data_IF_038809868277
#
_entry.id   IF_038809868277
#
_cell.length_a   1.000
_cell.length_b   1.000
_cell.length_c   1.000
_cell.angle_alpha   90.00
_cell.angle_beta   90.00
_cell.angle_gamma   90.00
#
_symmetry.space_group_name_H-M   'P 1'
#
loop_
_entity.id
_entity.type
_entity.pdbx_description
1 polymer ?
#
# COMPACT_ATOMS: atom_id res chain seq x y z
N UNK A 1 15.57 12.45 8.71
CA UNK A 1 16.15 11.72 7.78
C UNK A 1 15.10 10.63 7.30
N UNK A 2 14.53 9.86 7.86
CA UNK A 2 13.55 8.69 8.12
C UNK A 2 12.40 9.41 7.96
N UNK A 3 11.70 10.65 8.60
CA UNK A 3 10.63 11.44 8.62
C UNK A 3 10.29 12.23 7.36
N UNK A 4 11.51 12.55 6.49
CA UNK A 4 11.07 12.87 5.85
C UNK A 4 10.54 11.80 4.66
N UNK A 5 11.48 10.51 4.27
CA UNK A 5 11.26 9.48 3.62
C UNK A 5 9.59 9.41 3.63
N UNK A 6 9.77 8.61 5.17
CA UNK A 6 8.02 8.24 5.30
C UNK A 6 6.92 9.05 4.99
N UNK A 7 7.00 10.78 5.08
CA UNK A 7 6.14 11.63 4.37
C UNK A 7 6.04 11.46 2.16
N UNK A 8 7.30 11.16 2.21
CA UNK A 8 7.52 11.25 0.72
C UNK A 8 6.39 9.40 0.45
N UNK A 9 6.62 8.84 1.07
CA UNK A 9 6.22 7.50 0.49
C UNK A 9 4.28 7.67 0.80
N UNK A 10 3.85 8.34 2.31
CA UNK A 10 2.85 8.21 2.35
C UNK A 10 1.86 9.84 1.53
N UNK A 11 2.82 10.61 0.97
CA UNK A 11 2.08 11.24 -0.10
C UNK A 11 1.77 10.92 -1.48
N UNK A 12 2.93 10.04 -1.75
CA UNK A 12 3.10 8.67 -2.81
C UNK A 12 1.87 7.90 -3.14
N UNK A 13 1.68 7.22 -1.84
CA UNK A 13 0.38 6.74 -1.63
C UNK A 13 -1.01 7.35 -1.56
N UNK A 14 -1.16 7.75 -1.20
CA UNK A 14 -2.32 9.06 -1.14
C UNK A 14 -2.68 9.50 -2.60
N UNK A 15 -1.64 10.15 -3.18
CA UNK A 15 -2.01 10.47 -4.75
C UNK A 15 -2.06 9.43 -5.52
N UNK A 16 -1.38 8.31 -5.55
CA UNK A 16 -1.79 6.92 -6.22
C UNK A 16 -3.29 6.17 -5.52
N UNK A 17 -3.59 6.10 -4.28
CA UNK A 17 -5.32 6.08 -4.45
C UNK A 17 -6.11 7.00 -4.86
N UNK A 18 -5.61 8.53 -4.52
CA UNK A 18 -6.58 8.96 -5.30
C UNK A 18 -7.05 9.06 -7.03
N UNK A 19 -5.90 9.22 -7.47
CA UNK A 19 -5.80 8.30 -8.49
C UNK A 19 -6.46 7.62 -9.21
N UNK A 20 -6.75 6.53 -8.62
CA UNK A 20 -7.09 5.12 -8.36
C UNK A 20 -8.62 5.56 -8.50
N UNK A 21 -9.05 6.31 -7.40
CA UNK A 21 -10.60 6.62 -7.38
C UNK A 21 -11.06 7.40 -8.56
N UNK A 22 -10.22 8.30 -9.19
CA UNK A 22 -10.51 9.45 -9.88
C UNK A 22 -10.92 8.59 -11.41
N UNK A 23 -10.10 7.43 -11.43
CA UNK A 23 -10.20 6.42 -12.75
C UNK A 23 -11.27 5.46 -12.90
N UNK A 24 -11.80 5.50 -11.20
CA UNK A 24 -12.69 3.70 -11.19
C UNK A 24 -13.62 3.46 -11.48
N UNK A 25 -14.19 5.02 -12.07
CA UNK A 25 -15.96 4.97 -12.34
C UNK A 25 -16.04 4.32 -13.95
N UNK A 26 -15.19 4.24 -14.96
CA UNK A 26 -14.57 4.17 -16.20
C UNK A 26 -13.69 2.50 -16.21
N UNK A 27 -14.09 1.86 -15.58
CA UNK A 27 -13.41 0.27 -15.55
C UNK A 27 -12.99 -0.07 -17.02
N UNK A 28 -13.71 0.21 -17.81
CA UNK A 28 -14.03 -0.51 -19.40
C UNK A 28 -12.23 0.04 -19.93
N UNK A 29 -12.15 1.53 -19.90
CA UNK A 29 -11.19 2.57 -20.41
C UNK A 29 -10.03 2.13 -19.46
N UNK A 30 -10.36 2.38 -18.13
CA UNK A 30 -8.80 2.62 -16.94
C UNK A 30 -8.70 1.42 -15.74
N UNK A 31 -9.40 0.42 -16.30
CA UNK A 31 -9.28 -0.69 -15.59
C UNK A 31 -7.91 -1.52 -14.81
N UNK A 32 -6.79 -1.17 -15.97
CA UNK A 32 -5.22 -1.87 -15.78
C UNK A 32 -4.70 -0.47 -14.52
N UNK A 33 -4.65 0.85 -15.56
CA UNK A 33 -4.24 1.74 -14.81
C UNK A 33 -4.90 2.17 -13.39
N UNK A 34 -6.32 2.00 -12.85
CA UNK A 34 -6.37 1.96 -11.65
C UNK A 34 -6.61 0.71 -10.88
N UNK A 35 -6.15 0.05 -11.50
CA UNK A 35 -5.53 -1.70 -10.90
C UNK A 35 -4.09 -1.46 -10.26
N UNK A 36 -3.42 -1.10 -11.20
CA UNK A 36 -2.46 -0.38 -11.03
C UNK A 36 -2.04 0.55 -9.73
N UNK A 37 -2.69 1.65 -10.17
CA UNK A 37 -2.18 2.71 -8.67
C UNK A 37 -3.15 1.65 -7.56
N UNK A 38 -3.96 1.10 -7.39
CA UNK A 38 -4.38 0.42 -6.31
C UNK A 38 -3.29 -0.35 -5.89
N UNK A 39 -1.98 -1.21 -6.35
CA UNK A 39 -1.20 -1.95 -5.90
C UNK A 39 -0.24 -0.88 -5.62
N UNK A 40 0.20 0.01 -6.08
CA UNK A 40 1.24 1.01 -5.98
C UNK A 40 1.19 2.13 -4.54
N UNK A 41 -0.25 2.34 -4.60
CA UNK A 41 -0.29 2.99 -3.32
C UNK A 41 -0.70 1.98 -2.30
N UNK A 42 -0.58 0.94 -2.12
CA UNK A 42 -0.64 0.00 -1.02
C UNK A 42 0.88 -0.16 -0.83
N UNK A 43 1.74 -0.50 -1.93
CA UNK A 43 3.13 -0.64 -1.70
C UNK A 43 3.92 0.73 -1.17
N UNK A 44 3.43 1.68 -1.61
CA UNK A 44 4.05 2.84 -1.22
C UNK A 44 3.50 3.06 0.96
N UNK A 45 2.50 3.20 0.76
CA UNK A 45 1.95 2.93 2.62
C UNK A 45 2.99 1.27 3.15
N UNK A 46 3.04 0.35 2.66
CA UNK A 46 4.13 -0.27 3.28
C UNK A 46 5.18 0.49 3.50
N UNK A 47 6.23 1.25 2.23
CA UNK A 47 7.39 1.12 2.24
C UNK A 47 7.31 2.19 3.36
N UNK A 48 6.06 3.61 3.26
CA UNK A 48 6.11 4.12 4.89
C UNK A 48 6.54 3.75 6.04
N UNK A 49 5.41 2.42 6.33
CA UNK A 49 5.05 1.77 7.25
C UNK A 49 6.78 0.99 7.74
N UNK A 50 7.66 0.44 6.90
CA UNK A 50 8.51 -0.11 6.99
C UNK A 50 9.93 0.94 7.38
N UNK A 51 9.77 1.85 6.74
CA UNK A 51 10.76 3.12 6.64
C UNK A 51 10.10 3.76 8.07
N UNK A 52 9.50 4.24 8.62
CA UNK A 52 9.39 4.73 9.95
C UNK A 52 9.33 3.43 11.15
N UNK A 53 9.54 1.91 10.79
CA UNK A 53 9.72 1.37 11.73
C UNK A 53 11.08 1.14 12.16
N UNK A 54 12.22 1.65 11.09
CA UNK A 54 13.70 1.43 10.90
C UNK A 54 13.64 0.34 10.17
N UNK A 55 13.10 0.60 8.74
CA UNK A 55 13.73 -1.05 7.74
C UNK A 55 14.82 -0.07 7.03
N UNK A 56 15.96 -0.56 7.17
CA UNK A 56 16.80 0.37 5.78
C UNK A 56 16.94 -0.47 5.16
N UNK A 57 16.45 -1.06 4.24
CA UNK A 57 16.08 -2.13 2.93
C UNK A 57 14.78 -1.40 2.11
N UNK A 58 14.47 -0.40 2.18
CA UNK A 58 13.08 -0.22 0.91
C UNK A 58 13.61 -0.37 0.12
N UNK A 59 14.28 -1.37 -0.99
CA UNK A 59 14.22 -1.47 -2.43
C UNK A 59 12.79 -1.71 -3.36
N UNK A 60 12.76 -1.06 -4.35
CA UNK A 60 11.74 -1.17 -5.17
C UNK A 60 11.57 -2.51 -5.92
N UNK A 61 12.28 -3.28 -5.90
CA UNK A 61 12.50 -4.63 -6.70
C UNK A 61 11.84 -5.93 -5.91
N UNK A 62 11.68 -5.95 -4.98
CA UNK A 62 11.17 -7.30 -4.44
C UNK A 62 10.50 -7.03 -3.64
N UNK A 63 8.58 -6.76 -3.71
CA UNK A 63 7.57 -6.34 -3.14
C UNK A 63 6.98 -7.63 -2.30
N UNK A 64 7.44 -8.60 -2.75
CA UNK A 64 7.01 -10.38 -2.21
C UNK A 64 7.95 -9.96 -0.59
N UNK A 65 9.19 -9.59 -0.88
CA UNK A 65 10.51 -9.76 0.58
C UNK A 65 9.30 -8.13 1.50
N UNK A 66 8.76 -7.32 0.73
CA UNK A 66 8.48 -6.15 1.67
C UNK A 66 7.34 -6.97 2.83
N UNK A 67 6.70 -7.67 2.15
CA UNK A 67 5.22 -7.92 2.99
C UNK A 67 5.63 -9.13 4.95
N UNK A 68 6.96 -9.40 4.55
CA UNK A 68 7.39 -10.48 5.08
C UNK A 68 8.49 -9.72 5.89
N UNK A 69 9.09 -8.51 5.71
CA UNK A 69 9.71 -7.30 6.51
C UNK A 69 8.51 -6.86 7.13
N UNK A 70 7.95 -6.22 6.85
CA UNK A 70 6.74 -5.56 7.95
C UNK A 70 5.76 -6.32 8.66
N UNK A 71 5.98 -7.36 7.99
CA UNK A 71 5.18 -8.53 9.26
C UNK A 71 6.12 -8.58 10.56
N UNK A 72 7.35 -8.94 10.00
CA UNK A 72 8.51 -9.10 11.14
C UNK A 72 8.52 -7.62 11.98
N UNK A 73 8.83 -6.60 11.73
CA UNK A 73 8.69 -5.24 12.34
C UNK A 73 7.71 -4.98 12.81
N UNK A 74 6.01 -5.42 12.51
CA UNK A 74 5.64 -5.33 13.91
C UNK A 74 5.39 -6.58 14.76
N UNK A 75 5.76 -7.70 14.46
CA UNK A 75 5.87 -8.46 15.74
C UNK A 75 6.79 -8.39 16.56
N UNK A 76 7.96 -7.69 16.32
CA UNK A 76 9.49 -6.77 16.78
C UNK A 76 8.37 -5.59 17.72
N UNK A 77 7.53 -5.17 17.28
CA UNK A 77 6.86 -3.94 18.43
C UNK A 77 5.92 -4.56 18.71
N UNK A 78 5.58 -6.15 18.74
CA UNK A 78 4.50 -6.75 19.32
C UNK A 78 3.06 -5.97 18.82
N UNK A 79 3.01 -5.47 17.48
CA UNK A 79 1.16 -4.95 17.59
C UNK A 79 0.25 -6.48 16.68
N UNK A 80 -0.29 -5.92 17.38
CA UNK A 80 -1.59 -6.92 17.73
C UNK A 80 -2.56 -7.10 16.21
N UNK A 81 -2.46 -6.20 15.35
CA UNK A 81 -3.87 -5.86 14.63
C UNK A 81 -2.77 -6.13 13.27
N UNK A 82 -2.83 -7.74 13.28
CA UNK A 82 -2.12 -8.43 11.56
C UNK A 82 -2.43 -8.55 10.35
N UNK A 83 -3.92 -7.94 10.41
CA UNK A 83 -4.98 -7.99 9.10
C UNK A 83 -4.44 -7.28 8.23
N UNK A 84 -4.30 -6.13 8.22
CA UNK A 84 -3.79 -5.47 7.03
C UNK A 84 -2.88 -6.29 6.05
N UNK A 85 -1.74 -7.26 6.56
CA UNK A 85 -0.86 -8.37 5.84
C UNK A 85 -1.46 -8.67 5.03
N UNK A 86 -2.21 -9.04 5.10
CA UNK A 86 -3.03 -10.16 4.14
C UNK A 86 -3.55 -9.65 2.89
N UNK A 87 -4.31 -8.13 2.99
CA UNK A 87 -4.95 -7.52 2.09
C UNK A 87 -3.35 -6.99 1.46
N UNK A 88 -2.46 -6.73 1.90
CA UNK A 88 -1.06 -6.29 1.39
C UNK A 88 -0.58 -7.11 0.26
N UNK A 89 -0.73 -8.28 1.05
CA UNK A 89 0.10 -9.86 0.15
C UNK A 89 -0.92 -10.18 -0.84
N UNK A 90 -2.45 -9.45 -0.81
CA UNK A 90 -3.24 -10.29 -2.09
C UNK A 90 -3.04 -9.53 -2.92
N UNK A 91 -3.36 -8.01 -2.72
CA UNK A 91 -2.61 -7.19 -3.36
C UNK A 91 -1.45 -7.08 -4.53
N UNK A 92 -0.18 -7.34 -3.76
CA UNK A 92 1.22 -7.39 -4.52
C UNK A 92 1.17 -8.83 -5.07
N UNK A 93 0.61 -9.66 -5.23
CA UNK A 93 0.23 -11.43 -5.90
C UNK A 93 -0.77 -10.96 -7.00
N UNK A 94 -1.50 -10.13 -6.85
CA UNK A 94 -2.22 -9.71 -8.21
C UNK A 94 -1.13 -8.81 -9.08
N UNK A 95 -0.02 -8.06 -8.75
CA UNK A 95 0.99 -7.54 -9.29
C UNK A 95 0.91 -7.90 -11.08
N UNK A 96 1.80 -9.10 -10.68
CA UNK A 96 2.32 -9.20 -12.47
C UNK A 96 1.23 -10.12 -13.42
N UNK A 97 -0.16 -10.03 -12.40
CA UNK A 97 -1.38 -10.81 -13.84
C UNK A 97 -1.74 -9.22 -14.05
N UNK A 98 -1.73 -8.50 -13.50
CA UNK A 98 -2.53 -7.01 -13.68
C UNK A 98 -1.63 -6.25 -15.09
N UNK A 99 -0.69 -6.63 -14.45
CA UNK A 99 0.80 -5.50 -14.83
C UNK A 99 1.21 -6.90 -16.78
N UNK A 100 1.32 -8.05 -16.42
CA UNK A 100 1.75 -8.42 -17.69
C UNK A 100 0.89 -9.58 -18.24
N UNK A 101 -0.28 -9.68 -17.17
CA UNK A 101 -1.20 -10.65 -18.37
C UNK A 101 -2.01 -10.41 -19.23
N UNK A 102 -1.92 -11.33 -20.05
CA UNK A 102 -2.99 -11.20 -21.69
C UNK A 102 -4.50 -11.11 -21.47
N UNK A 103 -5.28 -11.01 -20.15
CA UNK A 103 -6.56 -10.88 -20.18
C UNK A 103 -6.91 -9.09 -19.25
N UNK A 104 -7.92 -9.37 -19.86
CA UNK A 104 -8.23 -8.29 -19.51
C UNK A 104 -8.66 -8.21 -17.81
N UNK A 105 -8.96 -6.95 -17.16
CA UNK A 105 -9.43 -6.87 -15.66
C UNK A 105 -10.60 -6.98 -15.68
N UNK A 106 -11.65 -7.89 -15.27
CA UNK A 106 -12.74 -8.35 -15.10
C UNK A 106 -13.36 -7.08 -14.17
N UNK A 107 -14.55 -6.30 -14.14
CA UNK A 107 -15.02 -5.59 -13.12
C UNK A 107 -15.12 -5.69 -11.67
N UNK A 108 -15.87 -7.42 -11.39
CA UNK A 108 -15.83 -7.67 -10.34
C UNK A 108 -14.39 -7.82 -9.71
N UNK A 109 -13.37 -8.17 -10.32
CA UNK A 109 -11.68 -8.46 -9.94
C UNK A 109 -11.26 -6.37 -9.76
N UNK A 110 -11.47 -5.47 -10.69
CA UNK A 110 -11.23 -4.45 -10.61
C UNK A 110 -11.69 -4.04 -8.85
N UNK A 111 -12.74 -4.20 -8.63
CA UNK A 111 -13.86 -3.57 -7.63
C UNK A 111 -13.08 -4.24 -6.24
N UNK A 112 -12.96 -5.48 -6.62
CA UNK A 112 -12.06 -6.54 -5.50
C UNK A 112 -11.01 -5.62 -5.21
N UNK A 113 -10.01 -5.06 -6.18
CA UNK A 113 -8.94 -4.33 -6.15
C UNK A 113 -8.75 -3.14 -5.43
N UNK A 114 -9.61 -2.12 -5.75
CA UNK A 114 -9.86 -1.11 -5.42
C UNK A 114 -10.54 -1.16 -3.80
N UNK A 115 -11.07 -2.01 -3.71
CA UNK A 115 -12.25 -2.39 -2.06
C UNK A 115 -10.69 -2.75 -1.20
N UNK A 116 -9.74 -3.89 -1.60
CA UNK A 116 -8.77 -3.85 -0.63
C UNK A 116 -7.97 -3.32 -0.45
N UNK A 117 -7.39 -2.12 -1.28
CA UNK A 117 -6.36 -1.15 -1.62
C UNK A 117 -7.07 -0.41 -0.10
N UNK A 118 -7.94 0.42 -0.46
CA UNK A 118 -8.72 1.22 0.48
C UNK A 118 -8.65 0.69 1.96
N UNK A 119 -9.39 -0.18 1.91
CA UNK A 119 -9.28 -1.03 3.63
C UNK A 119 -7.40 -0.92 4.06
N UNK A 120 -6.63 -1.44 3.00
CA UNK A 120 -5.25 -1.99 3.38
C UNK A 120 -5.01 -0.28 4.00
N UNK A 121 -5.36 1.07 2.97
CA UNK A 121 -4.64 2.10 3.63
C UNK A 121 -4.97 2.50 4.75
N UNK A 122 -6.43 2.29 5.17
CA UNK A 122 -7.35 2.58 6.10
C UNK A 122 -6.19 1.71 7.10
N UNK A 123 -6.19 0.56 7.24
CA UNK A 123 -5.29 -0.01 8.23
C UNK A 123 -3.91 0.63 8.49
N UNK A 124 -3.65 0.65 7.11
CA UNK A 124 -1.81 1.18 7.46
C UNK A 124 -2.14 2.87 7.98
N UNK A 125 -2.81 3.75 8.21
CA UNK A 125 -3.13 5.11 8.62
C UNK A 125 -3.30 4.90 10.31
N UNK A 126 -4.26 3.91 10.72
CA UNK A 126 -4.41 3.92 12.02
C UNK A 126 -2.88 2.88 12.64
N UNK A 127 -2.19 1.95 11.91
CA UNK A 127 -1.40 1.49 12.19
C UNK A 127 0.08 2.36 12.87
N UNK A 128 0.13 3.18 11.56
CA UNK A 128 1.44 3.82 11.54
C UNK A 128 0.68 4.86 12.57
N UNK A 129 -0.02 5.53 13.08
CA UNK A 129 -0.80 6.42 14.06
C UNK A 129 -0.47 5.81 15.73
N UNK A 130 -1.49 4.27 15.81
CA UNK A 130 -0.97 3.22 16.97
C UNK A 130 0.57 3.41 17.28
N UNK A 131 1.66 3.38 16.40
CA UNK A 131 2.76 3.09 16.77
C UNK A 131 3.68 4.57 16.58
N UNK A 132 2.98 5.46 16.72
CA UNK A 132 3.72 6.95 16.76
C UNK A 132 4.88 7.25 15.81
N UNK A 133 4.94 6.31 14.47
CA UNK A 133 5.72 6.26 13.48
C UNK A 133 5.73 8.18 13.30
N UNK A 134 7.40 8.75 13.62
CA UNK A 134 7.63 10.25 13.45
C UNK A 134 7.53 10.32 11.31
N UNK A 135 6.88 11.40 11.48
CA UNK A 135 6.21 12.01 10.04
C UNK A 135 5.00 11.30 9.27
N UNK A 136 4.03 10.21 10.10
CA UNK A 136 3.24 10.01 10.18
C UNK A 136 1.85 10.64 10.10
N UNK A 137 1.62 11.79 10.93
CA UNK A 137 1.06 12.66 11.04
C UNK A 137 1.50 13.54 10.90
N UNK A 138 1.45 14.67 9.61
CA UNK A 138 1.97 16.09 9.82
C UNK A 138 1.64 16.97 10.92
N UNK A 139 2.43 17.31 11.65
CA UNK A 139 2.33 18.54 12.69
C UNK A 139 0.80 19.26 11.90
N UNK A 140 -0.15 18.93 12.59
CA UNK A 140 -1.28 19.44 12.37
C UNK A 140 -1.63 20.81 13.42
N UNK A 141 -0.21 22.43 12.45
CA UNK A 141 -0.19 23.73 12.96
C UNK A 141 -1.53 24.13 11.72
#
# INVERSE_FOLDING_TARGET
MSDVQVQLYLKRAKDFLEGMKLLRDDCIAYGYSSALLAVHGAVSYCDALRTGLGDDNVSADDHREAVSRLEQLLRDKRYPKLDGLKRLSDLIGDKNAIAYGSKRVAQEKFKALTDRAERFAAWAEITGADLKIEGWRDGAD
#
